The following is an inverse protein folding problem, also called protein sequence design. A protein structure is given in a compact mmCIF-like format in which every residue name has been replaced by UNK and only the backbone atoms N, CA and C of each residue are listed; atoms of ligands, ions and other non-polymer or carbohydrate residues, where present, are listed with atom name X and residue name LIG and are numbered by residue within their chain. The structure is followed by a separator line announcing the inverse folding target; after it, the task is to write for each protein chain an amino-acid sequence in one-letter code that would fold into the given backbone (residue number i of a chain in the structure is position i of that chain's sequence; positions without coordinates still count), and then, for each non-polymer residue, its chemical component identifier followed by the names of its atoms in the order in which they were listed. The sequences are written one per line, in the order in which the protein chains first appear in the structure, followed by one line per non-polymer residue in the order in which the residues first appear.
data_IF_393039684935
#
_entry.id   IF_393039684935
#
_cell.length_a   1.000
_cell.length_b   1.000
_cell.length_c   1.000
_cell.angle_alpha   90.00
_cell.angle_beta   90.00
_cell.angle_gamma   90.00
#
_symmetry.space_group_name_H-M   'P 1'
#
loop_
_entity.id
_entity.type
_entity.pdbx_description
1 polymer ?
#
# COMPACT_ATOMS: atom_id res chain seq x y z
N UNK A 1 0.31 6.60 -15.15
CA UNK A 1 1.01 5.62 -14.98
C UNK A 1 1.76 6.34 -12.94
N UNK A 2 2.95 6.40 -13.58
CA UNK A 2 3.49 7.26 -12.86
C UNK A 2 3.68 7.68 -11.49
N UNK A 3 2.90 9.17 -12.35
CA UNK A 3 2.01 9.84 -11.17
C UNK A 3 1.26 8.92 -9.92
N UNK A 4 0.36 7.92 -10.27
CA UNK A 4 -0.79 7.38 -9.14
C UNK A 4 0.07 6.53 -8.92
N UNK A 5 1.33 6.09 -9.28
CA UNK A 5 1.74 5.06 -7.97
C UNK A 5 2.49 5.83 -7.45
N UNK A 6 3.63 6.79 -7.72
CA UNK A 6 4.23 7.54 -6.40
C UNK A 6 3.14 8.43 -5.22
N UNK A 7 2.37 8.43 -6.43
CA UNK A 7 1.38 9.24 -4.79
C UNK A 7 0.58 7.99 -4.28
N UNK A 8 0.16 7.08 -5.04
CA UNK A 8 -0.33 6.00 -4.03
C UNK A 8 0.55 5.09 -3.19
N UNK A 9 1.93 5.24 -3.71
CA UNK A 9 3.41 4.55 -2.73
C UNK A 9 3.06 5.42 -1.32
N UNK A 10 3.22 6.62 -1.70
CA UNK A 10 3.43 7.87 -0.42
C UNK A 10 1.88 7.71 0.64
N UNK A 11 0.66 8.08 -0.11
CA UNK A 11 -0.47 7.44 0.91
C UNK A 11 -0.72 5.93 1.17
N UNK A 12 -0.22 4.95 0.91
CA UNK A 12 -0.10 3.99 1.27
C UNK A 12 0.71 3.73 2.39
N UNK A 13 2.19 4.07 2.76
CA UNK A 13 2.93 4.35 3.40
C UNK A 13 2.46 4.90 4.69
N UNK A 14 1.99 6.29 4.60
CA UNK A 14 1.46 7.13 5.62
C UNK A 14 0.01 6.47 6.26
N UNK A 15 -0.86 5.49 5.34
CA UNK A 15 -1.78 5.20 5.47
C UNK A 15 -1.77 3.91 6.91
N UNK A 16 -0.61 2.96 6.48
CA UNK A 16 -0.43 2.34 7.60
C UNK A 16 0.09 2.94 9.15
N UNK A 17 0.54 4.06 9.47
CA UNK A 17 0.32 4.86 10.67
C UNK A 17 -0.88 4.71 11.41
N UNK A 18 -2.26 4.85 10.54
CA UNK A 18 -3.57 5.03 11.28
C UNK A 18 -4.15 3.74 11.59
N UNK A 19 -3.25 2.56 11.14
CA UNK A 19 -3.50 1.50 11.72
C UNK A 19 -2.98 1.06 13.52
N UNK A 20 -2.53 1.94 13.82
CA UNK A 20 -2.33 2.26 15.16
C UNK A 20 -3.53 2.38 15.69
N UNK A 21 -3.83 1.63 16.94
CA UNK A 21 -5.15 1.98 17.67
C UNK A 21 -5.15 2.93 18.71
N UNK A 22 -5.23 3.85 17.82
CA UNK A 22 -5.69 5.23 18.90
C UNK A 22 -6.63 6.06 18.05
N UNK A 23 -7.31 6.81 18.87
CA UNK A 23 -8.38 7.38 18.19
C UNK A 23 -8.15 8.60 17.05
N UNK A 24 -7.03 8.54 16.21
CA UNK A 24 -7.29 9.20 15.37
C UNK A 24 -8.46 10.16 14.79
N UNK A 25 -8.04 11.94 14.80
CA UNK A 25 -9.61 12.61 14.75
C UNK A 25 -9.88 12.39 13.30
N UNK A 26 -11.24 12.09 11.98
CA UNK A 26 -12.07 11.85 11.32
C UNK A 26 -10.80 12.66 9.73
N UNK A 27 -10.04 14.19 10.38
CA UNK A 27 -9.80 14.99 9.04
C UNK A 27 -8.46 14.08 8.63
N UNK A 28 -7.63 12.91 9.72
CA UNK A 28 -6.08 12.15 9.01
C UNK A 28 -7.03 11.42 8.03
N UNK A 29 -8.55 10.93 7.86
CA UNK A 29 -8.92 9.48 6.78
C UNK A 29 -9.37 10.18 5.82
N UNK A 30 -10.03 11.80 5.95
CA UNK A 30 -9.75 12.35 4.50
C UNK A 30 -8.73 12.81 3.84
N UNK A 31 -7.51 12.74 4.20
CA UNK A 31 -6.42 13.13 3.86
C UNK A 31 -5.43 12.26 2.97
N UNK A 32 -6.12 10.76 3.29
CA UNK A 32 -5.77 9.15 2.85
C UNK A 32 -6.77 8.94 1.69
N UNK A 33 -6.54 9.17 0.38
CA UNK A 33 -7.70 9.04 -0.80
C UNK A 33 -7.47 7.60 -1.00
N UNK A 34 -7.11 6.29 -0.51
CA UNK A 34 -6.86 4.86 -0.62
C UNK A 34 -7.30 4.27 1.05
N UNK A 35 -7.77 5.35 1.94
CA UNK A 35 -8.73 4.56 2.65
C UNK A 35 -10.17 5.24 2.73
N UNK A 36 -10.76 3.73 1.85
CA UNK A 36 -12.16 4.03 1.62
C UNK A 36 -13.07 3.14 3.29
N UNK A 37 -13.42 4.49 3.92
CA UNK A 37 -13.75 3.95 4.98
C UNK A 37 -14.83 2.55 4.83
N UNK A 38 -13.91 0.93 5.01
CA UNK A 38 -14.80 -0.26 4.82
C UNK A 38 -15.98 -0.30 5.91
N UNK A 39 -15.67 0.71 6.74
CA UNK A 39 -16.40 0.79 8.07
C UNK A 39 -18.23 1.24 7.17
N UNK A 40 -17.64 2.18 6.36
CA UNK A 40 -19.27 2.90 5.49
C UNK A 40 -19.89 1.83 4.47
N UNK A 41 -19.22 1.14 3.67
CA UNK A 41 -20.01 -0.48 3.41
C UNK A 41 -20.99 -0.60 3.89
N UNK A 42 -20.60 -1.09 5.44
CA UNK A 42 -21.58 -1.43 6.50
C UNK A 42 -22.47 -0.61 6.75
N UNK A 43 -22.75 0.60 6.74
CA UNK A 43 -23.29 1.52 6.23
C UNK A 43 -24.34 1.73 5.54
N UNK A 44 -24.14 1.20 4.33
CA UNK A 44 -25.15 1.37 2.70
C UNK A 44 -25.46 -0.39 2.51
N UNK A 45 -24.72 -1.29 3.67
CA UNK A 45 -25.33 -2.60 3.00
C UNK A 45 -26.26 -3.55 5.00
N UNK A 46 -26.32 -2.58 5.77
CA UNK A 46 -26.36 -2.68 6.62
C UNK A 46 -27.85 -3.32 6.69
N UNK A 47 -29.27 -2.80 6.32
CA UNK A 47 -30.27 -3.05 5.64
C UNK A 47 -30.52 -4.04 5.42
N UNK A 48 -29.23 -4.73 4.54
CA UNK A 48 -29.31 -6.17 3.93
C UNK A 48 -28.88 -7.30 4.25
N UNK A 49 -28.50 -6.92 5.98
CA UNK A 49 -27.76 -8.88 6.69
C UNK A 49 -26.59 -8.65 6.74
N UNK A 50 -26.19 -7.50 5.87
CA UNK A 50 -24.62 -7.31 5.32
C UNK A 50 -23.88 -7.39 6.88
N UNK A 51 -22.80 -8.29 7.07
CA UNK A 51 -21.78 -8.17 8.29
C UNK A 51 -20.16 -7.96 7.51
N UNK A 52 -19.37 -7.99 8.98
CA UNK A 52 -17.93 -8.05 8.54
C UNK A 52 -17.79 -9.14 7.84
N UNK A 53 -18.39 -10.20 8.51
CA UNK A 53 -17.88 -11.67 7.66
C UNK A 53 -18.07 -11.37 6.26
N UNK A 54 -19.47 -10.73 5.92
CA UNK A 54 -19.40 -10.95 4.60
C UNK A 54 -18.20 -10.14 3.58
N UNK A 55 -18.04 -8.78 4.38
CA UNK A 55 -16.94 -8.38 3.89
C UNK A 55 -15.46 -9.11 3.50
N UNK A 56 -15.52 -10.01 4.32
CA UNK A 56 -13.87 -10.47 4.74
C UNK A 56 -14.09 -11.73 3.68
N UNK A 57 -14.95 -12.64 3.61
CA UNK A 57 -15.03 -13.31 2.16
C UNK A 57 -15.17 -12.87 1.13
N UNK A 58 -16.09 -11.13 0.62
CA UNK A 58 -16.18 -10.68 -0.82
C UNK A 58 -14.86 -10.03 -0.95
N UNK A 59 -14.05 -9.77 0.11
CA UNK A 59 -12.92 -8.90 -0.35
C UNK A 59 -11.42 -10.53 -0.89
N UNK A 60 -12.11 -11.80 -0.54
CA UNK A 60 -10.71 -12.45 -0.72
C UNK A 60 -11.75 -13.26 -2.08
N UNK A 61 -12.91 -13.57 -2.41
CA UNK A 61 -13.13 -14.47 -3.41
C UNK A 61 -13.55 -13.59 -4.57
N UNK A 62 -14.37 -12.18 -4.61
CA UNK A 62 -14.65 -11.57 -5.71
C UNK A 62 -13.24 -10.99 -6.27
N UNK A 63 -12.49 -10.48 -5.88
CA UNK A 63 -11.63 -10.20 -6.83
C UNK A 63 -10.68 -11.62 -7.22
N UNK A 64 -10.35 -12.76 -7.21
CA UNK A 64 -10.04 -13.85 -6.86
C UNK A 64 -11.14 -13.97 -8.25
N UNK A 65 -11.95 -14.11 -8.15
CA UNK A 65 -13.17 -14.39 -9.38
C UNK A 65 -12.35 -13.27 -10.71
N UNK A 66 -12.65 -12.19 -10.34
CA UNK A 66 -12.30 -11.38 -11.72
C UNK A 66 -10.87 -11.48 -12.08
N UNK A 67 -9.74 -12.00 -11.47
CA UNK A 67 -8.25 -12.13 -11.89
C UNK A 67 -8.39 -13.33 -12.19
N UNK A 68 -9.24 -14.47 -12.11
CA UNK A 68 -9.61 -15.96 -12.66
C UNK A 68 -9.69 -15.40 -14.01
N UNK A 69 -10.71 -14.57 -14.15
CA UNK A 69 -11.79 -14.58 -15.62
C UNK A 69 -10.76 -13.34 -16.74
N UNK A 70 -9.56 -12.57 -16.24
CA UNK A 70 -8.53 -11.95 -16.88
C UNK A 70 -7.44 -13.14 -17.47
N UNK A 71 -7.29 -13.93 -15.86
CA UNK A 71 -6.29 -14.55 -16.58
C UNK A 71 -6.58 -15.43 -18.07
N UNK A 72 -7.99 -17.03 -17.68
CA UNK A 72 -8.33 -17.27 -18.76
C UNK A 72 -9.05 -16.54 -19.87
N UNK A 73 -9.69 -15.46 -19.70
CA UNK A 73 -9.29 -14.52 -21.38
C UNK A 73 -8.02 -14.73 -21.83
N UNK A 74 -6.87 -14.42 -20.77
CA UNK A 74 -5.58 -13.81 -21.60
C UNK A 74 -4.86 -15.20 -22.07
N UNK A 75 -5.06 -16.47 -21.40
CA UNK A 75 -5.25 -17.89 -22.24
C UNK A 75 -4.89 -18.12 -23.21
N UNK A 76 -5.95 -17.80 -23.95
CA UNK A 76 -6.29 -17.83 -25.33
C UNK A 76 -5.22 -16.75 -26.17
N UNK A 77 -4.68 -16.08 -26.00
CA UNK A 77 -3.48 -15.74 -26.38
C UNK A 77 -2.77 -16.60 -26.30
N UNK A 78 -1.58 -16.60 -27.45
CA UNK A 78 0.42 -17.10 -27.49
C UNK A 78 0.72 -16.14 -25.90
N UNK A 79 1.12 -17.18 -25.42
CA UNK A 79 2.52 -16.51 -23.99
C UNK A 79 3.56 -15.10 -24.44
N UNK A 80 3.29 -14.99 -25.89
CA UNK A 80 4.56 -13.72 -26.26
C UNK A 80 3.87 -12.97 -26.87
N UNK A 81 2.36 -13.02 -26.94
CA UNK A 81 1.22 -12.32 -27.54
C UNK A 81 1.53 -10.37 -26.34
N UNK A 82 1.29 -9.42 -26.92
CA UNK A 82 0.76 -8.11 -26.45
C UNK A 82 -0.16 -8.25 -25.67
N UNK A 83 -1.27 -9.14 -25.98
CA UNK A 83 -2.42 -9.39 -25.47
C UNK A 83 -2.25 -10.24 -23.96
N UNK A 84 -1.01 -10.98 -23.95
CA UNK A 84 -0.59 -11.92 -23.25
C UNK A 84 0.29 -10.74 -21.91
N UNK A 85 1.03 -10.24 -22.52
CA UNK A 85 1.81 -9.13 -21.47
C UNK A 85 0.97 -8.03 -21.05
N UNK A 86 -0.72 -7.69 -21.53
CA UNK A 86 -1.08 -6.52 -21.35
C UNK A 86 -1.97 -7.34 -20.04
N UNK A 87 -2.73 -8.11 -20.43
CA UNK A 87 -3.18 -8.97 -19.29
C UNK A 87 -2.60 -9.03 -18.34
N UNK A 88 -0.69 -9.71 -18.20
CA UNK A 88 -0.50 -9.92 -17.49
C UNK A 88 -0.28 -8.64 -16.38
N UNK A 89 0.27 -7.62 -16.92
CA UNK A 89 0.37 -6.41 -16.68
C UNK A 89 -0.68 -5.48 -15.92
N UNK A 90 -1.51 -6.03 -16.48
CA UNK A 90 -3.29 -5.51 -15.33
C UNK A 90 -3.40 -6.26 -14.44
N UNK A 91 -3.01 -7.75 -14.47
CA UNK A 91 -3.35 -8.81 -13.05
C UNK A 91 -2.17 -7.94 -12.17
N UNK A 92 -1.11 -8.09 -12.36
CA UNK A 92 -0.29 -7.55 -11.25
C UNK A 92 -0.38 -6.33 -11.02
N UNK A 93 -0.89 -4.95 -11.43
CA UNK A 93 -1.65 -3.64 -10.94
C UNK A 93 -2.57 -4.03 -9.83
N UNK A 94 -3.69 -5.20 -10.43
CA UNK A 94 -4.63 -5.20 -9.73
C UNK A 94 -4.62 -5.81 -8.38
N UNK A 95 -3.49 -6.86 -8.35
CA UNK A 95 -3.39 -7.29 -7.32
C UNK A 95 -2.45 -6.80 -6.63
N UNK A 96 -1.47 -5.44 -6.68
CA UNK A 96 -0.73 -4.46 -6.08
C UNK A 96 -1.89 -3.70 -4.86
N UNK A 97 -2.81 -3.43 -6.21
CA UNK A 97 -3.85 -2.73 -5.20
C UNK A 97 -5.00 -3.67 -4.10
N UNK A 98 -4.85 -4.74 -4.66
CA UNK A 98 -5.64 -5.77 -3.80
C UNK A 98 -4.99 -5.78 -2.46
N UNK A 99 -3.24 -6.07 -2.79
CA UNK A 99 -2.77 -6.47 -1.83
C UNK A 99 -3.07 -5.87 -0.15
N UNK A 100 -2.65 -4.74 0.01
CA UNK A 100 -3.00 -4.57 1.48
C UNK A 100 -4.55 -4.01 2.09
N UNK A 101 -5.50 -3.84 1.37
CA UNK A 101 -7.23 -4.21 1.52
C UNK A 101 -7.35 -5.27 2.13
N UNK A 102 -6.78 -6.15 1.28
CA UNK A 102 -7.14 -7.68 1.54
C UNK A 102 -6.64 -8.33 2.79
N UNK A 103 -5.05 -7.81 3.34
CA UNK A 103 -4.50 -8.16 4.50
C UNK A 103 -5.26 -7.51 5.59
N UNK A 104 -5.57 -6.05 4.86
CA UNK A 104 -6.71 -5.18 6.50
C UNK A 104 -7.60 -5.70 6.73
N UNK A 105 -8.36 -6.34 5.77
CA UNK A 105 -9.30 -7.01 6.02
C UNK A 105 -9.44 -8.03 6.81
N UNK A 106 -8.23 -9.13 6.38
CA UNK A 106 -8.14 -10.33 6.97
C UNK A 106 -7.39 -10.11 8.45
N UNK A 107 -6.95 -9.07 8.99
CA UNK A 107 -6.30 -8.38 9.99
C UNK A 107 -7.44 -8.19 10.79
N UNK A 108 -8.65 -7.31 10.18
CA UNK A 108 -9.80 -6.81 11.01
C UNK A 108 -10.46 -8.15 11.66
N UNK A 109 -10.70 -8.80 11.32
CA UNK A 109 -11.21 -10.40 11.66
C UNK A 109 -10.68 -10.33 13.30
N UNK A 110 -9.55 -10.34 13.74
CA UNK A 110 -8.56 -10.32 14.39
C UNK A 110 -9.34 -9.18 15.84
N UNK A 111 -9.75 -8.21 15.33
CA UNK A 111 -9.79 -7.19 16.46
C UNK A 111 -11.23 -7.16 17.31
N UNK A 112 -10.85 -7.67 17.78
CA UNK A 112 -12.06 -8.37 19.23
C UNK A 112 -11.16 -7.73 20.87
N UNK A 113 -12.63 -7.36 21.19
CA UNK A 113 -12.95 -6.72 22.36
C UNK A 113 -14.11 -6.96 23.27
N UNK A 114 -14.01 -6.91 24.84
CA UNK A 114 -15.25 -7.04 25.38
C UNK A 114 -16.06 -5.79 25.24
N UNK A 115 -17.51 -6.03 24.98
CA UNK A 115 -18.67 -4.69 25.12
C UNK A 115 -19.58 -4.77 26.67
N UNK A 116 -19.32 -3.21 27.16
CA UNK A 116 -19.77 -3.31 28.19
C UNK A 116 -21.95 -3.92 27.88
N UNK A 117 -21.90 -4.75 28.80
CA UNK A 117 -23.52 -5.57 29.01
C UNK A 117 -24.13 -6.28 27.90
N UNK A 118 -22.63 -6.81 27.16
CA UNK A 118 -22.44 -8.63 26.79
C UNK A 118 -21.60 -9.35 27.36
N UNK A 119 -22.22 -10.47 27.19
CA UNK A 119 -20.92 -12.01 27.47
C UNK A 119 -20.62 -12.38 26.23
N UNK A 120 -18.75 -12.54 26.13
CA UNK A 120 -18.21 -12.55 25.57
C UNK A 120 -17.49 -11.45 24.56
N UNK A 121 -16.04 -12.02 23.42
CA UNK A 121 -15.71 -10.96 22.82
C UNK A 121 -16.57 -10.43 21.59
N UNK A 122 -17.16 -9.43 21.30
CA UNK A 122 -17.02 -9.15 19.85
C UNK A 122 -16.11 -8.27 19.21
N UNK A 123 -16.31 -7.95 17.66
CA UNK A 123 -15.58 -7.83 16.58
C UNK A 123 -16.07 -6.14 16.95
N UNK A 124 -14.69 -5.57 16.82
CA UNK A 124 -14.70 -4.38 17.27
C UNK A 124 -15.20 -3.48 15.95
N UNK A 125 -14.85 -3.86 14.39
CA UNK A 125 -15.71 -3.20 13.58
C UNK A 125 -16.98 -3.68 13.21
N UNK A 126 -17.06 -4.88 14.05
CA UNK A 126 -18.86 -5.10 13.95
C UNK A 126 -19.05 -5.98 15.06
N UNK A 127 -19.77 -5.34 15.58
CA UNK A 127 -20.63 -6.06 17.28
C UNK A 127 -21.48 -6.80 17.17
N UNK A 128 -21.65 -7.21 15.94
CA UNK A 128 -22.83 -8.65 15.29
C UNK A 128 -21.78 -9.59 15.75
N UNK A 129 -20.69 -9.67 15.34
CA UNK A 129 -20.06 -11.13 14.89
C UNK A 129 -19.38 -11.38 16.33
N UNK A 130 -19.47 -12.36 16.94
CA UNK A 130 -19.63 -13.12 18.08
C UNK A 130 -17.58 -13.76 18.02
N UNK A 131 -16.84 -13.69 18.52
CA UNK A 131 -15.20 -13.79 18.71
C UNK A 131 -15.22 -15.34 19.68
N UNK A 132 -15.82 -15.47 19.70
CA UNK A 132 -15.87 -16.89 20.61
C UNK A 132 -16.63 -18.18 20.12
N UNK A 133 -17.34 -17.72 18.41
CA UNK A 133 -17.78 -19.15 18.18
C UNK A 133 -17.67 -19.84 17.17
N UNK A 134 -17.86 -21.26 17.08
CA UNK A 134 -16.75 -21.78 16.27
C UNK A 134 -16.91 -21.87 14.78
N UNK A 135 -17.55 -20.89 14.30
CA UNK A 135 -17.59 -20.05 12.83
C UNK A 135 -16.42 -19.81 12.94
N UNK A 136 -15.59 -19.12 13.94
CA UNK A 136 -14.36 -18.18 14.01
C UNK A 136 -13.07 -19.18 13.37
N UNK A 137 -13.21 -20.88 13.63
CA UNK A 137 -11.49 -21.44 12.59
C UNK A 137 -11.88 -21.43 11.29
N UNK A 138 -12.83 -21.40 10.73
CA UNK A 138 -12.86 -21.14 9.07
C UNK A 138 -12.23 -19.67 8.98
N UNK A 139 -12.52 -18.71 9.62
CA UNK A 139 -11.69 -17.18 9.84
C UNK A 139 -10.57 -17.49 9.82
N UNK A 140 -9.98 -18.10 10.39
CA UNK A 140 -8.63 -18.79 10.88
C UNK A 140 -8.00 -19.19 9.97
N UNK A 141 -8.21 -20.30 9.89
CA UNK A 141 -7.37 -21.06 8.16
C UNK A 141 -7.66 -20.08 7.06
N UNK A 142 -8.83 -19.28 6.61
CA UNK A 142 -8.78 -18.54 5.37
C UNK A 142 -7.71 -17.25 5.37
N UNK A 143 -7.57 -16.61 6.86
CA UNK A 143 -6.99 -15.66 7.14
C UNK A 143 -5.66 -16.32 6.97
N UNK A 144 -5.21 -17.19 7.54
CA UNK A 144 -3.63 -18.29 7.73
C UNK A 144 -3.20 -18.40 6.55
N UNK A 145 -4.10 -18.72 5.19
CA UNK A 145 -3.76 -19.11 3.90
C UNK A 145 -3.50 -18.06 3.47
N UNK A 146 -4.68 -16.73 3.31
CA UNK A 146 -4.31 -15.15 2.67
C UNK A 146 -3.08 -14.31 2.94
N UNK A 147 -2.78 -15.04 4.68
CA UNK A 147 -1.22 -13.88 4.56
C UNK A 147 -0.13 -14.66 4.36
N UNK A 148 -0.10 -16.42 4.47
CA UNK A 148 0.58 -16.88 4.28
C UNK A 148 1.14 -16.87 2.47
N UNK A 149 0.33 -16.82 1.78
CA UNK A 149 -0.34 -16.93 0.22
C UNK A 149 0.22 -15.45 -0.14
N UNK A 150 -0.46 -14.45 0.11
CA UNK A 150 -0.82 -13.39 -0.55
C UNK A 150 0.39 -12.63 -0.10
N UNK A 151 0.25 -12.40 1.50
CA UNK A 151 1.24 -11.77 2.19
C UNK A 151 2.64 -11.68 2.22
N UNK A 152 2.98 -13.21 1.77
CA UNK A 152 4.75 -13.83 2.51
C UNK A 152 4.90 -14.01 0.46
N UNK A 153 3.97 -15.21 0.18
CA UNK A 153 3.91 -16.11 -0.90
C UNK A 153 4.45 -14.99 -2.15
N UNK A 154 3.50 -14.71 -2.25
CA UNK A 154 3.38 -13.30 -3.70
C UNK A 154 4.90 -12.23 -3.69
N UNK A 155 5.00 -11.45 -2.59
CA UNK A 155 6.66 -10.81 -2.68
C UNK A 155 7.96 -12.04 -2.74
N UNK A 156 7.69 -13.35 -2.43
CA UNK A 156 9.00 -13.72 -2.33
C UNK A 156 8.66 -14.84 -3.80
N UNK A 157 7.77 -14.35 -4.08
CA UNK A 157 7.26 -15.13 -5.13
C UNK A 157 8.11 -14.00 -6.37
N UNK A 158 7.60 -12.85 -6.11
CA UNK A 158 8.07 -11.74 -7.14
C UNK A 158 9.82 -11.37 -7.21
N UNK A 159 9.85 -11.39 -5.85
CA UNK A 159 11.62 -11.18 -6.07
C UNK A 159 12.34 -12.20 -6.17
N UNK A 160 11.97 -13.67 -6.27
CA UNK A 160 12.70 -14.62 -7.10
C UNK A 160 12.53 -14.24 -8.62
N UNK A 161 11.56 -14.35 -8.78
CA UNK A 161 11.26 -14.06 -10.82
C UNK A 161 12.09 -12.97 -11.44
N UNK A 162 11.38 -11.87 -10.42
CA UNK A 162 12.73 -10.66 -10.71
C UNK A 162 14.03 -10.60 -10.70
N UNK A 163 14.44 -11.44 -9.98
CA UNK A 163 15.95 -12.01 -9.83
C UNK A 163 16.55 -12.90 -11.00
N UNK A 164 15.49 -13.94 -11.58
CA UNK A 164 15.91 -14.82 -12.37
C UNK A 164 15.99 -13.62 -13.70
N UNK A 165 14.77 -13.14 -14.24
CA UNK A 165 14.79 -12.35 -15.29
C UNK A 165 15.86 -11.53 -15.40
N UNK A 166 16.83 -10.70 -14.03
CA UNK A 166 18.28 -9.78 -13.84
C UNK A 166 18.99 -11.11 -14.86
N UNK A 167 18.95 -12.27 -14.00
CA UNK A 167 20.56 -12.81 -14.14
C UNK A 167 20.15 -13.35 -15.51
N UNK A 168 19.20 -13.61 -15.99
CA UNK A 168 19.18 -14.15 -17.61
C UNK A 168 18.77 -12.76 -18.53
N UNK A 169 19.42 -11.81 -18.08
CA UNK A 169 19.28 -10.72 -19.15
C UNK A 169 17.76 -10.28 -19.83
N UNK A 170 16.71 -10.32 -19.37
CA UNK A 170 15.65 -10.11 -19.62
C UNK A 170 14.40 -9.04 -19.25
N UNK A 171 15.17 -8.43 -18.09
CA UNK A 171 14.71 -7.13 -17.51
C UNK A 171 13.96 -6.04 -18.59
N UNK A 172 13.34 -6.40 -19.87
CA UNK A 172 12.17 -5.51 -20.89
C UNK A 172 11.36 -5.07 -20.29
N UNK A 173 10.63 -4.40 -20.91
CA UNK A 173 9.05 -3.84 -21.16
C UNK A 173 8.49 -4.54 -21.08
N UNK A 174 8.71 -5.85 -22.33
CA UNK A 174 7.59 -6.92 -22.30
C UNK A 174 7.37 -7.82 -21.63
N UNK A 175 8.21 -8.09 -20.59
CA UNK A 175 8.41 -9.01 -19.43
C UNK A 175 6.77 -8.57 -18.45
N UNK A 176 5.60 -9.67 -18.37
CA UNK A 176 4.74 -10.17 -17.22
C UNK A 176 4.69 -9.26 -16.04
N UNK A 177 6.24 -9.03 -15.67
CA UNK A 177 6.70 -7.78 -14.62
C UNK A 177 6.91 -6.94 -14.80
N UNK A 178 7.26 -6.25 -15.71
CA UNK A 178 7.53 -4.93 -15.79
C UNK A 178 6.83 -4.11 -15.20
N UNK A 179 5.56 -4.27 -14.58
CA UNK A 179 5.06 -2.91 -13.92
C UNK A 179 5.77 -2.79 -12.70
N UNK A 180 6.24 -4.36 -11.99
CA UNK A 180 6.47 -4.49 -10.57
C UNK A 180 8.25 -3.81 -10.42
N UNK A 181 8.95 -3.94 -11.34
CA UNK A 181 10.68 -3.38 -11.86
C UNK A 181 10.61 -1.71 -12.24
N UNK A 182 9.79 -1.83 -13.07
CA UNK A 182 10.28 -0.56 -14.32
C UNK A 182 10.28 0.78 -13.59
N UNK A 183 10.27 1.26 -12.60
CA UNK A 183 10.83 2.24 -12.12
C UNK A 183 12.27 2.01 -10.61
N UNK A 184 12.49 0.82 -11.00
CA UNK A 184 13.68 0.55 -10.33
C UNK A 184 14.87 0.42 -11.09
N UNK A 185 15.86 0.74 -10.84
CA UNK A 185 17.17 0.59 -11.33
C UNK A 185 18.05 -0.90 -11.66
N UNK A 186 18.21 -1.52 -12.24
CA UNK A 186 18.91 -2.27 -12.77
C UNK A 186 19.77 -3.19 -11.32
N UNK A 187 20.31 -2.19 -10.47
CA UNK A 187 20.91 -2.66 -9.37
C UNK A 187 20.06 -3.53 -8.37
N UNK A 188 18.62 -3.12 -8.40
CA UNK A 188 17.63 -3.01 -7.25
C UNK A 188 16.32 -3.38 -7.54
N UNK A 189 16.10 -4.24 -8.44
CA UNK A 189 14.31 -4.32 -10.10
C UNK A 189 13.78 -4.94 -8.95
N UNK A 190 14.26 -5.73 -7.64
CA UNK A 190 12.81 -6.24 -6.79
C UNK A 190 12.86 -5.45 -5.50
N UNK A 191 12.98 -4.39 -5.35
CA UNK A 191 12.75 -3.37 -4.48
C UNK A 191 11.25 -2.83 -4.26
N UNK A 192 10.28 -3.54 -5.29
CA UNK A 192 8.61 -3.79 -4.72
C UNK A 192 8.65 -4.77 -3.73
N UNK A 193 8.93 -5.98 -3.75
CA UNK A 193 8.58 -7.12 -2.86
C UNK A 193 9.14 -6.83 -1.66
N UNK A 194 9.97 -5.98 -1.07
CA UNK A 194 10.99 -5.37 -0.06
C UNK A 194 9.68 -4.07 0.73
N UNK A 195 8.74 -3.77 -0.20
CA UNK A 195 7.58 -2.72 0.01
C UNK A 195 6.13 -3.30 0.36
N UNK A 196 5.96 -4.88 -0.10
CA UNK A 196 5.15 -5.85 -0.14
C UNK A 196 5.19 -6.33 1.56
N UNK A 197 6.20 -6.99 1.57
CA UNK A 197 6.95 -7.46 2.49
C UNK A 197 6.85 -6.67 3.95
N UNK A 198 7.44 -5.06 4.28
CA UNK A 198 7.35 -4.58 5.05
C UNK A 198 5.68 -4.09 5.32
N UNK A 199 4.68 -3.87 4.26
CA UNK A 199 3.14 -4.10 4.11
C UNK A 199 3.10 -4.86 5.33
N UNK A 200 3.20 -6.09 4.75
CA UNK A 200 2.76 -7.63 5.44
C UNK A 200 2.90 -7.73 7.05
N UNK A 201 4.35 -6.97 7.05
CA UNK A 201 4.62 -7.01 8.62
C UNK A 201 4.44 -6.23 9.48
N UNK A 202 3.82 -4.61 8.70
CA UNK A 202 3.35 -3.91 9.77
C UNK A 202 1.72 -4.04 10.33
N UNK A 203 1.28 -4.61 8.89
CA UNK A 203 -0.52 -5.45 8.93
C UNK A 203 -0.16 -6.06 9.91
N UNK A 204 0.44 -7.28 9.40
CA UNK A 204 0.41 -8.86 10.04
C UNK A 204 1.12 -8.09 11.75
N UNK A 205 1.49 -7.69 12.04
CA UNK A 205 2.12 -7.28 13.86
C UNK A 205 1.15 -6.80 14.32
N UNK A 206 0.51 -5.62 13.95
CA UNK A 206 -0.68 -4.96 14.28
C UNK A 206 -1.99 -5.99 14.83
N UNK A 207 -1.76 -7.32 13.79
CA UNK A 207 -2.59 -8.24 14.47
C UNK A 207 -2.66 -9.02 15.36
N UNK A 208 -1.68 -9.44 15.37
CA UNK A 208 -1.07 -10.92 16.66
C UNK A 208 -1.14 -10.13 17.61
N UNK A 209 -0.46 -8.38 17.94
CA UNK A 209 -0.34 -8.15 19.26
C UNK A 209 -2.07 -7.23 19.89
N UNK A 210 -2.47 -7.56 19.01
CA UNK A 210 -3.89 -6.95 19.13
C UNK A 210 -5.15 -8.19 20.32
N UNK A 211 -4.51 -9.77 19.72
CA UNK A 211 -5.05 -10.38 21.09
C UNK A 211 -4.47 -10.58 22.56
N UNK A 212 -3.52 -9.87 22.71
CA UNK A 212 -3.07 -10.02 24.14
C UNK A 212 -2.99 -8.80 25.44
N UNK A 213 -4.40 -9.22 26.18
CA UNK A 213 -5.11 -8.66 26.87
C UNK A 213 -4.75 -7.40 27.89
N UNK A 214 -4.03 -6.72 27.24
CA UNK A 214 -3.21 -5.88 27.97
C UNK A 214 -4.15 -4.25 27.16
N UNK A 215 -4.92 -3.80 26.97
CA UNK A 215 -5.54 -2.96 26.27
C UNK A 215 -4.71 -1.62 27.26
N UNK A 216 -4.30 -1.07 27.75
CA UNK A 216 -3.54 0.10 28.19
C UNK A 216 -2.10 0.15 27.56
N UNK A 217 -1.52 -1.01 27.00
CA UNK A 217 -0.09 -1.50 26.55
C UNK A 217 -0.01 -1.43 24.65
N UNK A 218 -1.41 -1.76 24.39
CA UNK A 218 -1.25 -1.99 22.86
C UNK A 218 -1.13 -0.52 22.12
N UNK A 219 -1.31 0.39 21.89
CA UNK A 219 -0.78 1.52 21.25
C UNK A 219 0.56 1.52 21.12
N UNK A 220 1.17 1.70 22.71
CA UNK A 220 2.62 1.60 22.43
C UNK A 220 3.49 0.41 22.19
N UNK A 221 3.09 -0.61 22.04
CA UNK A 221 3.81 -1.97 21.62
C UNK A 221 3.59 -2.14 20.09
N UNK A 222 2.55 -1.45 19.62
CA UNK A 222 2.02 -0.97 17.72
C UNK A 222 2.85 0.23 17.39
N UNK A 223 3.30 1.17 18.12
CA UNK A 223 3.80 1.94 17.79
C UNK A 223 5.27 2.08 17.67
N UNK A 224 5.60 1.36 18.50
CA UNK A 224 7.49 0.93 18.82
C UNK A 224 7.65 0.21 18.03
N UNK A 225 7.21 -0.89 17.40
CA UNK A 225 7.10 -1.79 16.27
C UNK A 225 6.60 -1.50 14.72
N UNK A 226 5.99 -0.66 15.18
CA UNK A 226 5.82 0.16 13.62
C UNK A 226 7.33 1.23 13.25
N UNK A 227 7.46 1.39 14.24
CA UNK A 227 8.82 2.64 14.51
C UNK A 227 10.56 1.72 13.64
N UNK A 228 10.36 0.70 14.68
CA UNK A 228 11.58 -0.22 14.12
C UNK A 228 11.32 -0.98 12.65
N UNK A 229 10.74 -1.64 12.49
CA UNK A 229 10.15 -1.67 10.66
C UNK A 229 10.25 -0.78 10.03
N UNK A 230 9.54 0.22 9.85
CA UNK A 230 9.80 1.79 9.37
C UNK A 230 11.55 2.34 8.98
N UNK A 231 12.15 2.19 10.33
CA UNK A 231 13.53 3.01 11.09
C UNK A 231 14.44 2.00 9.81
N UNK A 232 13.66 0.26 9.74
CA UNK A 232 14.70 -0.73 9.41
C UNK A 232 14.46 -0.41 7.73
N UNK A 233 13.30 -0.07 7.27
CA UNK A 233 13.09 0.52 5.70
C UNK A 233 13.61 1.38 5.28
N UNK A 234 13.65 2.68 5.90
CA UNK A 234 14.35 3.72 5.87
C UNK A 234 16.10 3.57 5.75
N UNK A 235 16.50 2.44 5.87
CA UNK A 235 18.10 2.43 6.25
C UNK A 235 18.37 1.39 4.92
N UNK A 236 17.56 0.89 4.76
CA UNK A 236 17.14 -0.40 3.15
C UNK A 236 17.04 1.08 2.37
N UNK A 237 15.98 1.89 2.59
CA UNK A 237 15.47 2.54 1.39
C UNK A 237 17.42 3.64 1.34
N UNK A 238 17.55 3.88 2.21
CA UNK A 238 19.07 4.95 2.10
C UNK A 238 20.08 4.25 1.29
N UNK A 239 20.07 3.19 1.85
CA UNK A 239 21.48 2.28 0.86
C UNK A 239 21.37 2.12 -0.46
N UNK A 240 20.35 1.46 -0.43
CA UNK A 240 20.09 0.61 -1.97
C UNK A 240 20.13 1.66 -2.59
N UNK A 241 18.82 2.59 -2.33
CA UNK A 241 18.63 4.37 -3.73
C UNK A 241 18.05 3.09 -4.81
N UNK A 242 17.33 2.22 -4.72
CA UNK A 242 16.72 1.36 -5.69
C UNK A 242 15.80 2.10 -7.02
N UNK A 243 15.70 3.70 -6.67
CA UNK A 243 14.75 3.82 -8.22
C UNK A 243 15.62 3.97 -9.32
N UNK A 244 15.38 4.55 -10.32
CA UNK A 244 15.26 5.05 -11.97
C UNK A 244 15.62 6.67 -11.23
N UNK A 245 16.83 7.41 -12.14
CA UNK A 245 16.90 8.80 -11.59
C UNK A 245 15.85 9.57 -12.54
N UNK A 246 15.08 10.07 -12.03
CA UNK A 246 14.07 11.47 -12.33
C UNK A 246 14.04 12.37 -11.79
N UNK A 247 15.37 13.27 -12.73
CA UNK A 247 15.61 14.78 -11.98
C UNK A 247 14.19 15.88 -12.10
N UNK A 248 14.26 16.27 -10.43
CA UNK A 248 13.37 17.08 -10.32
C UNK A 248 13.90 18.35 -10.59
N UNK A 249 14.07 19.60 -11.42
CA UNK A 249 14.41 20.89 -11.10
C UNK A 249 13.59 21.43 -10.29
N UNK A 250 12.22 21.06 -9.42
CA UNK A 250 11.53 22.15 -8.78
C UNK A 250 12.81 21.48 -7.70
N UNK A 251 13.28 20.44 -7.09
CA UNK A 251 14.07 20.29 -5.65
C UNK A 251 15.77 19.86 -6.44
N UNK A 252 16.07 21.01 -7.02
CA UNK A 252 17.25 20.96 -7.79
C UNK A 252 18.03 19.30 -8.00
N UNK A 253 17.60 19.16 -9.11
CA UNK A 253 17.59 17.80 -9.98
C UNK A 253 18.02 16.71 -8.95
N UNK A 254 16.88 16.63 -7.41
CA UNK A 254 17.30 15.70 -6.80
C UNK A 254 16.25 14.71 -7.49
N UNK A 255 16.47 13.06 -7.74
CA UNK A 255 15.64 12.28 -7.89
C UNK A 255 13.89 12.17 -7.03
N UNK A 256 13.23 12.56 -8.07
CA UNK A 256 11.86 12.72 -7.60
C UNK A 256 11.79 11.28 -6.84
N UNK A 257 11.28 10.46 -7.45
CA UNK A 257 10.88 8.89 -6.71
C UNK A 257 11.64 8.89 -5.16
N UNK A 258 13.03 8.70 -5.13
CA UNK A 258 13.74 8.89 -4.00
C UNK A 258 13.16 9.49 -3.64
N UNK A 259 12.89 11.09 -3.56
CA UNK A 259 12.42 12.44 -2.36
C UNK A 259 10.85 11.64 -2.22
N UNK A 260 9.95 11.35 -2.99
CA UNK A 260 8.48 11.31 -3.13
C UNK A 260 8.68 9.96 -1.92
N UNK A 261 9.65 8.58 -2.02
CA UNK A 261 9.37 7.49 -1.36
C UNK A 261 9.80 7.76 0.21
N UNK A 262 11.23 8.31 0.76
CA UNK A 262 11.62 9.15 1.48
C UNK A 262 10.70 10.07 2.65
N UNK A 263 10.04 10.46 1.82
CA UNK A 263 9.31 11.81 2.47
C UNK A 263 8.13 10.76 3.07
N UNK A 264 7.10 9.82 2.48
CA UNK A 264 6.44 8.52 2.67
C UNK A 264 7.30 8.12 4.02
N UNK A 265 8.59 7.68 3.54
CA UNK A 265 9.35 6.72 5.14
C UNK A 265 9.29 7.75 6.36
N UNK A 266 9.81 9.08 5.99
CA UNK A 266 9.59 9.94 6.98
C UNK A 266 8.35 10.66 7.47
N UNK A 267 7.39 10.76 6.94
CA UNK A 267 5.61 11.14 7.29
C UNK A 267 5.51 9.88 8.22
N UNK A 268 5.65 8.33 7.34
CA UNK A 268 5.22 7.53 8.67
C UNK A 268 5.81 7.30 9.82
N UNK A 269 7.26 7.40 9.80
CA UNK A 269 8.34 7.37 11.21
C UNK A 269 7.55 8.67 12.15
N UNK A 270 7.82 9.45 11.76
CA UNK A 270 7.05 11.45 12.44
C UNK A 270 5.41 10.41 12.65
N UNK A 271 4.49 10.01 12.10
CA UNK A 271 3.36 9.62 12.11
C UNK A 271 3.14 8.85 13.71
N UNK A 272 4.11 7.61 13.66
CA UNK A 272 4.07 6.45 14.42
C UNK A 272 4.76 7.32 15.93
N UNK A 273 5.82 8.44 15.77
CA UNK A 273 6.55 8.61 16.89
C UNK A 273 4.56 9.40 17.46
N UNK A 274 3.90 10.24 17.12
CA UNK A 274 2.88 11.16 17.35
C UNK A 274 2.27 10.36 17.94
N UNK A 275 2.18 9.28 17.15
CA UNK A 275 0.50 7.77 17.84
C UNK A 275 1.43 7.43 19.20
N UNK A 276 2.73 6.70 19.16
CA UNK A 276 3.30 6.83 20.62
C UNK A 276 2.96 8.03 21.30
N UNK A 277 3.71 9.59 21.32
CA UNK A 277 3.24 9.95 22.26
C UNK A 277 1.87 10.06 22.36
N UNK A 278 1.24 10.36 21.44
CA UNK A 278 -0.88 10.16 21.51
C UNK A 278 -1.54 8.93 22.65
N UNK A 279 -0.46 7.89 22.65
CA UNK A 279 -0.65 6.86 23.71
C UNK A 279 -0.40 7.07 24.90
N UNK A 280 0.23 8.15 25.40
CA UNK A 280 0.18 8.70 26.56
C UNK A 280 -0.37 10.05 27.11
N UNK A 281 -1.22 10.30 26.35
CA UNK A 281 -1.78 11.49 26.10
C UNK A 281 -3.43 11.47 25.54
N UNK A 282 -4.19 11.16 25.61
CA UNK A 282 -5.55 11.33 24.42
C UNK A 282 -5.81 13.16 24.19
N UNK A 283 -5.52 13.58 25.60
CA UNK A 283 -5.52 15.33 24.42
C UNK A 283 -4.90 15.63 23.51
N UNK A 284 -3.25 15.17 23.10
CA UNK A 284 -2.29 15.46 22.29
C UNK A 284 -3.12 14.17 20.67
N UNK A 285 -4.12 13.41 20.80
CA UNK A 285 -4.27 12.86 19.70
C UNK A 285 -5.18 13.55 18.93
N UNK A 286 -5.60 14.48 19.00
CA UNK A 286 -6.41 15.81 17.98
C UNK A 286 -5.37 16.95 17.68
N UNK A 287 -4.78 17.04 18.18
CA UNK A 287 -3.59 18.26 17.59
C UNK A 287 -2.49 17.01 16.88
N UNK A 288 -1.97 16.33 17.42
CA UNK A 288 -1.05 15.51 16.43
C UNK A 288 -1.60 14.68 15.49
N UNK A 289 -3.28 14.46 15.24
CA UNK A 289 -3.65 14.33 13.70
C UNK A 289 -4.12 15.30 12.59
N UNK A 290 -4.22 16.43 13.70
CA UNK A 290 -4.35 17.63 12.72
C UNK A 290 -2.54 18.01 12.08
N UNK A 291 -1.84 17.75 13.01
CA UNK A 291 -0.67 17.99 12.22
C UNK A 291 -0.29 16.94 11.42
N UNK A 292 -0.35 15.85 11.48
CA UNK A 292 0.00 14.51 10.62
C UNK A 292 -1.47 14.89 9.15
N UNK A 293 -2.10 15.33 9.26
CA UNK A 293 -3.42 15.63 8.13
C UNK A 293 -2.95 16.43 7.26
N UNK A 294 -2.20 17.43 8.23
CA UNK A 294 -1.40 18.93 7.32
C UNK A 294 -0.40 18.73 6.75
N UNK A 295 0.41 17.62 7.20
CA UNK A 295 1.38 16.87 6.52
C UNK A 295 1.17 16.36 5.25
N UNK A 296 0.38 15.28 5.28
CA UNK A 296 -0.14 15.02 4.04
C UNK A 296 -0.70 15.62 3.01
N UNK A 297 -1.75 16.56 3.45
CA UNK A 297 -2.42 17.56 2.26
C UNK A 297 -1.27 18.32 1.53
N UNK A 298 -0.16 18.49 2.47
CA UNK A 298 0.87 20.17 2.15
C UNK A 298 1.58 19.11 1.13
N UNK A 299 2.52 17.47 1.43
CA UNK A 299 3.08 16.74 0.54
C UNK A 299 2.33 16.34 -0.49
N UNK A 300 0.73 16.17 -0.30
CA UNK A 300 0.48 15.41 -1.93
C UNK A 300 0.01 16.97 -2.53
N UNK A 301 0.04 17.98 -2.11
CA UNK A 301 0.14 19.53 -2.62
C UNK A 301 0.79 19.36 -3.84
N UNK A 302 2.46 20.25 -2.82
CA UNK A 302 3.79 20.00 -3.23
C UNK A 302 4.18 19.12 -4.14
N UNK A 303 3.67 17.70 -4.38
CA UNK A 303 4.29 16.72 -5.04
C UNK A 303 3.60 16.97 -6.52
N UNK A 304 1.92 17.07 -6.44
CA UNK A 304 1.75 17.52 -7.66
C UNK A 304 1.33 18.71 -8.43
N UNK A 305 1.77 19.85 -7.85
CA UNK A 305 3.04 20.91 -8.54
C UNK A 305 3.91 20.35 -9.15
N UNK A 306 4.84 20.14 -8.19
CA UNK A 306 6.57 19.88 -8.72
C UNK A 306 6.45 18.41 -9.80
N UNK A 307 5.32 17.19 -10.00
CA UNK A 307 5.21 16.74 -10.99
C UNK A 307 4.90 17.44 -12.23
N UNK A 308 3.29 18.23 -11.92
CA UNK A 308 3.11 19.01 -12.93
C UNK A 308 3.77 20.03 -13.68
N UNK A 309 5.05 20.76 -13.21
CA UNK A 309 5.83 21.13 -13.32
C UNK A 309 6.93 20.54 -14.71
N UNK A 310 6.93 19.45 -13.63
CA UNK A 310 7.83 18.68 -14.80
C UNK A 310 7.73 18.19 -16.25
N UNK A 311 6.11 17.52 -15.99
CA UNK A 311 5.54 17.35 -17.08
C UNK A 311 5.01 18.29 -18.26
N UNK A 312 4.63 19.73 -17.75
CA UNK A 312 5.05 20.44 -18.80
C UNK A 312 6.06 21.04 -19.33
N UNK A 313 7.18 20.83 -18.71
CA UNK A 313 8.68 21.50 -18.98
C UNK A 313 9.06 19.86 -19.91
N UNK A 314 8.33 18.75 -19.90
CA UNK A 314 8.82 17.70 -20.55
C UNK A 314 8.30 17.80 -22.49
N UNK A 315 7.02 18.22 -22.23
CA UNK A 315 6.35 18.49 -23.31
C UNK A 315 7.04 19.49 -24.22
N UNK A 316 7.60 20.25 -23.55
CA UNK A 316 7.87 21.82 -24.17
C UNK A 316 9.78 21.53 -24.66
N UNK A 317 10.34 20.23 -23.74
CA UNK A 317 11.22 19.92 -24.65
C UNK A 317 10.90 18.95 -26.03
N UNK A 318 10.61 18.29 -25.71
CA UNK A 318 9.73 17.49 -26.57
C UNK A 318 9.20 18.29 -28.01
N UNK A 319 8.78 19.13 -27.83
CA UNK A 319 8.27 19.79 -28.89
C UNK A 319 9.30 20.56 -29.78
N UNK A 320 10.37 21.24 -28.95
CA UNK A 320 11.52 21.92 -29.47
C UNK A 320 12.43 20.96 -30.25
N UNK A 321 12.20 19.86 -29.35
CA UNK A 321 13.13 18.71 -30.50
C UNK A 321 12.71 18.60 -31.91
N UNK A 322 11.09 18.15 -32.00
CA UNK A 322 10.69 18.00 -32.95
C UNK A 322 10.87 19.25 -34.17
N UNK A 323 10.87 20.20 -33.34
CA UNK A 323 10.97 21.82 -34.50
C UNK A 323 12.56 21.72 -35.43
N UNK A 324 13.23 21.38 -34.00
CA UNK A 324 14.74 20.57 -34.70
C UNK A 324 14.80 19.94 -35.82
N UNK A 325 14.01 18.97 -35.24
CA UNK A 325 14.11 17.67 -36.22
C UNK A 325 13.70 18.28 -37.82
N UNK A 326 12.27 18.96 -37.78
CA UNK A 326 12.02 19.43 -38.96
C UNK A 326 12.33 20.67 -39.17
N UNK A 327 13.13 21.69 -39.08
CA UNK A 327 13.96 22.85 -39.61
C UNK A 327 15.49 22.17 -39.94
N UNK A 328 15.81 20.67 -39.63
CA UNK A 328 16.84 20.15 -40.68
C UNK A 328 16.13 19.29 -41.48
N UNK A 329 15.21 18.79 -41.94
CA UNK A 329 15.10 18.11 -43.11
C UNK A 329 14.18 19.11 -43.96
N UNK A 330 13.78 20.46 -43.67
CA UNK A 330 13.39 21.49 -44.91
C UNK A 330 14.59 22.30 -44.89
N UNK A 331 16.16 21.93 -44.67
CA UNK A 331 17.67 22.64 -45.00
C UNK A 331 18.07 22.45 -45.84
N UNK A 332 17.81 20.97 -45.92
CA UNK A 332 18.46 20.12 -47.39
C UNK A 332 17.88 19.60 -48.60
#
# INVERSE_FOLDING_TARGET
MMRLRVLSTYFQTVELTTLISISWPVVVFFTLPFQLPISDVKCLASSSGWSQEHTFYAYIYAPLLFFLAIYLNAGKARVESVEWANASGTLTVLTTLWYSPLLQTVTSMFDCSEFPGRVGRFLVSDPSVSCDGDSRISIHIHAFLVFSIVGIGFPLYSFSKIRQLKIAGKLDASSSLSSLYQFYNTAAPYFESVQFLRKAALIGMLSIFTNTNRESNRPIIESTLSLAINGMYVVVLYRVRPFVYFPSSFFGNRNLYQLAEMSGAIASLGGNVLALVASFDEKLVNILGLALAGLNVSFAVLFTIAFSMEIVRAKRFAVREDEKRLSKLEGN
#
